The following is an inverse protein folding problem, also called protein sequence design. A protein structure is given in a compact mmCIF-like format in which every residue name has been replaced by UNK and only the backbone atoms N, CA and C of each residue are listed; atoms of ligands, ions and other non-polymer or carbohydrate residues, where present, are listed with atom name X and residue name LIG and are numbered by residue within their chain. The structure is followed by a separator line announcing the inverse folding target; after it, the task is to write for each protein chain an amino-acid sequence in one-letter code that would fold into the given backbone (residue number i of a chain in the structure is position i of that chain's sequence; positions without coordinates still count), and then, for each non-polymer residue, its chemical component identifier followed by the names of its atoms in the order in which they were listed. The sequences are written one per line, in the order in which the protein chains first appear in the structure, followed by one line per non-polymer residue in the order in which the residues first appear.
data_IF_441941923971
#
_entry.id   IF_441941923971
#
_cell.length_a   1.000
_cell.length_b   1.000
_cell.length_c   1.000
_cell.angle_alpha   90.00
_cell.angle_beta   90.00
_cell.angle_gamma   90.00
#
_symmetry.space_group_name_H-M   'P 1'
#
loop_
_entity.id
_entity.type
_entity.pdbx_description
1 polymer ?
#
# COMPACT_ATOMS: atom_id res chain seq x y z
N UNK A 1 4.28 -8.80 -32.99
CA UNK A 1 4.42 -10.37 -31.82
C UNK A 1 5.71 -10.87 -32.36
N UNK A 2 6.50 -11.01 -33.38
CA UNK A 2 7.59 -11.47 -34.08
C UNK A 2 8.45 -10.68 -33.20
N UNK A 3 8.76 -9.28 -33.13
CA UNK A 3 9.85 -8.64 -33.45
C UNK A 3 10.21 -8.88 -31.11
N UNK A 4 8.77 -9.41 -31.01
CA UNK A 4 8.81 -9.54 -29.13
C UNK A 4 9.26 -10.68 -28.89
N UNK A 5 9.18 -11.76 -29.67
CA UNK A 5 9.53 -13.18 -29.41
C UNK A 5 11.05 -12.95 -29.57
N UNK A 6 11.60 -12.52 -30.70
CA UNK A 6 12.89 -11.94 -30.94
C UNK A 6 13.67 -11.70 -29.88
N UNK A 7 12.82 -10.63 -29.35
CA UNK A 7 13.65 -10.06 -27.91
C UNK A 7 14.22 -11.14 -27.10
N UNK A 8 13.00 -11.14 -26.73
CA UNK A 8 12.62 -12.27 -25.53
C UNK A 8 13.91 -13.40 -25.16
N UNK A 9 14.04 -14.02 -26.67
CA UNK A 9 14.90 -15.25 -27.33
C UNK A 9 16.60 -14.44 -26.73
N UNK A 10 16.31 -13.50 -26.97
CA UNK A 10 17.83 -12.69 -27.19
C UNK A 10 18.17 -12.29 -25.76
N UNK A 11 17.18 -12.04 -25.37
CA UNK A 11 17.02 -11.71 -23.53
C UNK A 11 17.85 -13.16 -22.33
N UNK A 12 16.54 -13.72 -23.00
CA UNK A 12 16.69 -15.30 -22.55
C UNK A 12 18.34 -16.01 -22.70
N UNK A 13 18.68 -16.03 -23.57
CA UNK A 13 19.96 -16.29 -23.93
C UNK A 13 21.31 -15.65 -23.48
N UNK A 14 21.70 -14.55 -23.57
CA UNK A 14 21.69 -13.94 -22.45
C UNK A 14 22.06 -13.85 -21.14
N UNK A 15 20.99 -14.59 -20.26
CA UNK A 15 20.73 -14.95 -18.73
C UNK A 15 21.37 -16.23 -19.11
N UNK A 16 21.35 -17.37 -19.99
CA UNK A 16 22.03 -18.10 -19.89
C UNK A 16 23.08 -18.54 -20.35
N UNK A 17 23.82 -17.23 -20.73
CA UNK A 17 25.41 -17.33 -21.15
C UNK A 17 25.92 -16.19 -19.56
N UNK A 18 25.43 -15.41 -19.25
CA UNK A 18 25.83 -15.36 -17.98
C UNK A 18 25.92 -16.53 -16.76
N UNK A 19 24.79 -17.11 -16.35
CA UNK A 19 24.55 -18.44 -15.53
C UNK A 19 25.65 -19.22 -15.94
N UNK A 20 25.90 -19.89 -17.75
CA UNK A 20 26.94 -20.69 -17.84
C UNK A 20 28.30 -20.26 -17.41
N UNK A 21 28.21 -19.34 -17.73
CA UNK A 21 29.95 -18.34 -17.09
C UNK A 21 30.10 -18.29 -15.70
N UNK A 22 29.18 -17.99 -14.69
CA UNK A 22 29.35 -17.88 -13.40
C UNK A 22 29.43 -19.82 -13.08
N UNK A 23 29.08 -20.09 -13.96
CA UNK A 23 29.27 -21.71 -13.06
C UNK A 23 30.90 -22.30 -13.99
N UNK A 24 31.30 -21.65 -14.88
CA UNK A 24 33.05 -21.77 -15.63
C UNK A 24 32.71 -22.83 -16.30
N UNK A 25 31.64 -23.01 -17.15
CA UNK A 25 31.37 -24.53 -18.19
C UNK A 25 31.17 -23.54 -19.28
N UNK A 26 31.43 -24.65 -20.47
CA UNK A 26 31.94 -24.83 -21.46
C UNK A 26 29.94 -24.91 -22.22
N UNK A 27 30.09 -24.25 -23.29
CA UNK A 27 28.67 -24.75 -24.37
C UNK A 27 28.34 -25.86 -24.10
N UNK A 28 29.10 -26.82 -24.64
CA UNK A 28 29.21 -28.60 -24.77
C UNK A 28 28.94 -28.89 -22.76
N UNK A 29 29.15 -28.72 -22.42
CA UNK A 29 29.25 -28.96 -20.74
C UNK A 29 27.82 -28.47 -20.20
N UNK A 30 27.46 -27.00 -20.78
CA UNK A 30 25.76 -27.10 -20.25
C UNK A 30 25.10 -27.28 -21.10
N UNK A 31 25.72 -27.75 -22.10
CA UNK A 31 24.53 -28.54 -23.17
C UNK A 31 24.10 -29.92 -22.28
N UNK A 32 25.57 -30.69 -21.73
CA UNK A 32 25.47 -31.85 -21.55
C UNK A 32 24.84 -31.90 -20.03
N UNK A 33 24.82 -31.19 -19.03
CA UNK A 33 24.00 -30.97 -18.16
C UNK A 33 22.24 -30.74 -18.14
N UNK A 34 21.79 -29.97 -18.94
CA UNK A 34 20.84 -29.26 -19.92
C UNK A 34 19.98 -30.96 -20.89
N UNK A 35 20.60 -32.07 -20.85
CA UNK A 35 20.47 -33.06 -21.84
C UNK A 35 19.67 -32.58 -22.83
N UNK A 36 20.80 -31.54 -23.38
CA UNK A 36 20.15 -30.99 -25.15
C UNK A 36 21.71 -30.87 -25.83
N UNK A 37 21.52 -31.06 -27.44
CA UNK A 37 22.32 -30.85 -27.80
C UNK A 37 23.21 -29.65 -28.01
N UNK A 38 24.86 -29.43 -28.23
CA UNK A 38 25.40 -27.98 -28.30
C UNK A 38 24.95 -27.38 -29.17
N UNK A 39 24.51 -27.87 -30.31
CA UNK A 39 24.53 -26.74 -31.21
C UNK A 39 22.61 -26.13 -30.83
N UNK A 40 22.11 -26.97 -30.30
CA UNK A 40 20.66 -26.47 -29.68
C UNK A 40 20.94 -25.40 -28.40
N UNK A 41 21.69 -25.71 -27.96
CA UNK A 41 22.04 -24.36 -26.93
C UNK A 41 22.98 -23.73 -27.10
N UNK A 42 23.75 -23.43 -28.06
CA UNK A 42 24.50 -22.35 -28.80
C UNK A 42 22.93 -21.40 -29.49
N UNK A 43 21.96 -22.27 -30.29
CA UNK A 43 20.85 -21.30 -30.88
C UNK A 43 20.71 -20.71 -29.76
N UNK A 44 20.02 -21.45 -28.62
CA UNK A 44 19.48 -20.84 -27.22
C UNK A 44 20.27 -19.57 -26.75
N UNK A 45 21.58 -20.02 -26.12
CA UNK A 45 22.03 -18.21 -25.84
C UNK A 45 22.38 -17.39 -26.76
N UNK A 46 22.08 -17.55 -28.23
CA UNK A 46 22.12 -16.35 -29.24
C UNK A 46 20.86 -15.78 -29.88
N UNK A 47 20.19 -16.50 -29.04
CA UNK A 47 18.26 -16.28 -28.60
C UNK A 47 17.88 -16.43 -30.45
N UNK A 48 18.00 -17.16 -31.14
CA UNK A 48 18.20 -17.47 -32.42
C UNK A 48 16.16 -18.82 -32.12
N UNK A 49 16.80 -19.40 -31.14
CA UNK A 49 15.80 -20.50 -30.50
C UNK A 49 15.21 -20.07 -28.93
N UNK A 50 14.40 -20.30 -28.77
CA UNK A 50 13.65 -20.09 -27.21
C UNK A 50 14.11 -21.46 -26.94
N UNK A 51 14.54 -22.05 -25.34
CA UNK A 51 14.52 -23.26 -24.69
C UNK A 51 13.35 -23.76 -24.68
N UNK A 52 13.02 -24.86 -24.96
CA UNK A 52 11.78 -25.92 -24.92
C UNK A 52 11.59 -26.30 -23.39
N UNK A 53 10.49 -26.69 -23.51
CA UNK A 53 10.05 -26.67 -21.67
C UNK A 53 10.73 -27.65 -20.94
N UNK A 54 11.18 -29.04 -21.59
CA UNK A 54 12.25 -29.88 -20.62
C UNK A 54 13.55 -28.98 -20.57
N UNK A 55 13.74 -28.22 -21.06
CA UNK A 55 15.50 -27.54 -20.94
C UNK A 55 15.08 -26.26 -19.66
N UNK A 56 13.64 -25.77 -19.92
CA UNK A 56 13.33 -24.80 -18.70
C UNK A 56 12.93 -25.40 -17.23
N UNK A 57 12.35 -26.49 -17.08
CA UNK A 57 12.19 -27.26 -16.13
C UNK A 57 13.71 -27.67 -15.38
N UNK A 58 15.16 -28.20 -16.46
CA UNK A 58 15.95 -28.73 -15.83
C UNK A 58 16.92 -27.32 -15.62
N UNK A 59 16.67 -26.50 -15.73
CA UNK A 59 16.95 -24.99 -15.56
C UNK A 59 17.05 -24.24 -14.03
N UNK A 60 14.96 -24.20 -14.36
CA UNK A 60 14.90 -24.45 -13.33
C UNK A 60 15.10 -24.87 -11.64
N UNK A 61 15.31 -26.37 -12.02
CA UNK A 61 15.97 -27.33 -11.20
C UNK A 61 17.30 -27.09 -10.71
N UNK A 62 17.95 -27.15 -11.67
CA UNK A 62 19.82 -27.05 -11.84
C UNK A 62 19.50 -25.36 -11.30
N UNK A 63 19.62 -24.32 -11.01
CA UNK A 63 20.01 -22.88 -10.42
C UNK A 63 18.92 -22.69 -9.95
N UNK A 64 17.69 -23.11 -9.43
CA UNK A 64 16.61 -22.94 -8.60
C UNK A 64 16.07 -21.53 -8.72
N UNK A 65 16.13 -21.53 -10.13
CA UNK A 65 15.72 -20.09 -10.62
C UNK A 65 13.72 -19.89 -10.67
N UNK A 66 13.62 -18.78 -11.17
CA UNK A 66 11.84 -18.44 -11.21
C UNK A 66 12.25 -18.05 -12.23
N UNK A 67 10.65 -18.43 -13.14
CA UNK A 67 10.37 -17.90 -14.61
C UNK A 67 10.09 -16.61 -14.85
N UNK A 68 9.46 -15.79 -14.11
CA UNK A 68 9.57 -14.44 -14.11
C UNK A 68 10.76 -13.89 -14.06
N UNK A 69 11.47 -14.21 -13.42
CA UNK A 69 13.00 -13.52 -13.39
C UNK A 69 13.25 -13.92 -14.45
N UNK A 70 13.28 -15.12 -15.29
CA UNK A 70 14.14 -15.62 -16.87
C UNK A 70 13.21 -15.14 -17.99
N UNK A 71 12.22 -15.09 -17.89
CA UNK A 71 11.32 -14.00 -19.20
C UNK A 71 10.76 -12.88 -19.15
N UNK A 72 11.06 -12.38 -18.11
CA UNK A 72 10.56 -10.76 -18.12
C UNK A 72 11.40 -9.65 -16.92
N UNK A 73 12.34 -10.40 -16.35
CA UNK A 73 13.45 -9.80 -15.17
C UNK A 73 12.67 -9.09 -13.77
N UNK A 74 11.66 -10.14 -14.28
CA UNK A 74 11.19 -9.44 -12.66
C UNK A 74 11.32 -10.18 -11.51
N UNK A 75 11.00 -9.49 -10.22
CA UNK A 75 10.99 -10.75 -9.26
C UNK A 75 11.97 -11.23 -8.76
N UNK A 76 11.75 -11.85 -7.95
CA UNK A 76 13.55 -12.74 -7.55
C UNK A 76 14.03 -13.86 -8.04
N UNK A 77 15.19 -13.87 -8.55
CA UNK A 77 15.81 -14.59 -9.45
C UNK A 77 15.13 -16.45 -9.07
N UNK A 78 15.87 -16.62 -7.19
CA UNK A 78 15.63 -17.80 -7.28
C UNK A 78 13.90 -17.75 -6.11
N UNK A 79 13.58 -18.77 -6.04
CA UNK A 79 12.60 -19.81 -5.51
C UNK A 79 12.92 -19.41 -3.83
N UNK A 80 14.43 -19.30 -3.13
CA UNK A 80 14.54 -18.77 -1.89
C UNK A 80 14.47 -17.90 -1.97
N UNK A 81 14.87 -16.79 -3.03
CA UNK A 81 14.82 -15.04 -3.15
C UNK A 81 13.33 -15.09 -2.61
N UNK A 82 12.66 -16.00 -3.31
CA UNK A 82 10.72 -15.85 -3.60
C UNK A 82 10.52 -15.96 -2.11
N UNK A 83 10.58 -16.92 -1.86
CA UNK A 83 10.33 -17.21 -0.20
C UNK A 83 10.50 -16.38 0.77
N UNK A 84 11.61 -16.12 0.81
CA UNK A 84 12.09 -15.02 1.63
C UNK A 84 11.97 -13.50 1.49
N UNK A 85 11.28 -13.38 0.31
CA UNK A 85 10.27 -11.82 -0.01
C UNK A 85 9.10 -12.44 0.30
N UNK A 86 8.57 -13.30 0.32
CA UNK A 86 7.01 -13.42 0.92
C UNK A 86 7.06 -13.36 2.17
N UNK A 87 7.44 -14.17 2.98
CA UNK A 87 8.04 -13.81 4.43
C UNK A 87 8.26 -12.67 5.13
N UNK A 88 9.09 -11.78 4.28
CA UNK A 88 9.59 -10.40 4.45
C UNK A 88 7.89 -9.17 4.51
N UNK A 89 7.46 -9.49 3.40
CA UNK A 89 6.15 -9.33 3.38
C UNK A 89 4.98 -9.25 4.45
N UNK A 90 5.03 -10.96 4.56
CA UNK A 90 3.87 -11.06 5.60
C UNK A 90 4.23 -10.41 7.34
N UNK A 91 5.52 -10.53 7.35
CA UNK A 91 6.12 -9.75 8.44
C UNK A 91 5.70 -8.36 8.29
N UNK A 92 5.78 -7.42 6.84
CA UNK A 92 5.59 -5.86 7.39
C UNK A 92 4.38 -5.78 7.25
N UNK A 93 3.26 -6.95 6.91
CA UNK A 93 1.96 -6.75 6.39
C UNK A 93 1.36 -6.93 7.98
N UNK A 94 1.88 -7.91 8.88
CA UNK A 94 1.63 -7.59 10.23
C UNK A 94 1.65 -6.59 11.23
N UNK A 95 2.81 -6.14 10.96
CA UNK A 95 3.02 -5.00 11.53
C UNK A 95 2.06 -3.94 11.70
N UNK A 96 2.64 -3.09 10.16
CA UNK A 96 1.00 -2.24 9.36
C UNK A 96 -0.35 -2.98 10.15
N UNK A 97 -0.63 -3.76 10.10
CA UNK A 97 -1.99 -4.34 10.90
C UNK A 97 -2.16 -3.51 12.46
N UNK A 98 -1.42 -4.27 12.93
CA UNK A 98 -1.30 -3.72 14.43
C UNK A 98 -0.88 -2.15 14.56
N UNK A 99 -0.15 -1.52 14.06
CA UNK A 99 -0.15 0.16 13.87
C UNK A 99 -1.68 0.58 13.47
N UNK A 100 -2.30 -0.02 12.32
CA UNK A 100 -3.76 0.56 12.07
C UNK A 100 -4.61 0.03 13.25
N UNK A 101 -4.66 -1.12 13.90
CA UNK A 101 -5.29 -1.08 15.25
C UNK A 101 -5.43 0.06 15.97
N UNK A 102 -4.11 0.09 16.36
CA UNK A 102 -3.85 0.82 17.71
C UNK A 102 -4.50 2.47 17.39
N UNK A 103 -4.00 3.04 15.84
CA UNK A 103 -4.66 3.98 15.41
C UNK A 103 -6.00 4.39 15.51
N UNK A 104 -7.18 2.61 15.35
CA UNK A 104 -8.31 2.74 15.35
C UNK A 104 -8.80 3.16 16.58
N UNK A 105 -8.41 2.02 17.75
CA UNK A 105 -8.39 2.19 19.30
C UNK A 105 -8.03 3.84 19.39
N UNK A 106 -7.17 4.66 19.48
CA UNK A 106 -7.15 5.76 19.76
C UNK A 106 -7.97 6.56 19.23
N UNK A 107 -8.47 6.54 17.62
CA UNK A 107 -9.64 7.34 17.03
C UNK A 107 -11.30 6.93 17.73
N UNK A 108 -11.32 5.87 18.14
CA UNK A 108 -12.34 5.27 18.88
C UNK A 108 -12.40 6.31 20.25
N UNK A 109 -11.21 6.08 20.89
CA UNK A 109 -11.33 7.34 22.10
C UNK A 109 -11.55 8.45 22.02
N UNK A 110 -11.04 9.15 21.23
CA UNK A 110 -11.48 10.64 20.79
C UNK A 110 -12.43 10.22 20.67
N UNK A 111 -13.23 10.00 19.52
CA UNK A 111 -14.73 9.93 19.61
C UNK A 111 -15.69 9.74 20.64
N UNK A 112 -15.19 8.60 21.08
CA UNK A 112 -16.03 8.63 22.86
C UNK A 112 -16.24 9.51 23.95
N UNK A 113 -14.60 10.39 23.64
CA UNK A 113 -14.36 11.46 24.74
C UNK A 113 -15.65 12.66 24.35
N UNK A 114 -15.38 13.10 23.18
CA UNK A 114 -16.00 13.57 22.20
C UNK A 114 -17.69 13.40 22.34
N UNK A 115 -18.18 12.21 22.41
CA UNK A 115 -19.70 11.54 22.26
C UNK A 115 -20.01 12.64 23.86
N UNK A 116 -19.35 12.06 25.14
CA UNK A 116 -19.28 12.18 26.30
C UNK A 116 -19.49 13.53 26.67
N UNK A 117 -18.86 14.38 26.07
CA UNK A 117 -18.63 15.65 26.02
C UNK A 117 -19.70 16.19 25.93
N UNK A 118 -20.34 16.05 24.53
CA UNK A 118 -21.33 16.60 24.08
C UNK A 118 -22.93 15.98 24.69
N UNK A 119 -22.67 15.16 25.07
CA UNK A 119 -23.84 14.21 26.15
C UNK A 119 -23.76 15.82 27.45
N UNK A 120 -22.70 15.73 28.30
CA UNK A 120 -22.77 16.69 29.63
C UNK A 120 -23.26 18.32 28.88
N UNK A 121 -23.02 18.61 27.85
CA UNK A 121 -23.07 20.01 27.09
C UNK A 121 -24.49 20.13 26.99
N UNK A 122 -25.21 18.88 26.38
CA UNK A 122 -26.70 18.67 26.07
C UNK A 122 -27.40 18.58 28.01
N UNK A 123 -26.97 17.88 28.96
CA UNK A 123 -27.83 17.98 29.83
C UNK A 123 -27.26 18.95 30.52
N UNK A 124 -26.59 19.96 30.43
CA UNK A 124 -26.16 21.29 31.01
C UNK A 124 -27.29 22.38 30.78
N UNK A 125 -27.21 22.37 29.08
CA UNK A 125 -28.31 22.98 28.15
C UNK A 125 -29.95 22.77 28.84
N UNK A 126 -30.07 21.14 28.86
CA UNK A 126 -31.42 21.17 29.09
C UNK A 126 -31.85 21.35 30.52
N UNK A 127 -31.14 21.52 31.53
CA UNK A 127 -31.02 21.47 32.73
C UNK A 127 -31.58 23.37 32.81
N UNK A 128 -30.79 24.31 31.93
CA UNK A 128 -31.13 25.67 31.73
C UNK A 128 -32.66 26.03 31.45
N UNK A 129 -33.96 26.61 32.35
CA UNK A 129 -35.04 26.93 32.07
C UNK A 129 -35.10 28.16 30.99
N UNK A 130 -34.39 27.62 29.88
CA UNK A 130 -34.75 28.47 28.65
C UNK A 130 -36.18 28.85 27.98
N UNK A 131 -36.44 30.08 27.83
CA UNK A 131 -37.76 30.48 26.90
C UNK A 131 -38.04 29.78 25.23
N UNK A 132 -39.52 29.28 25.58
CA UNK A 132 -39.07 29.01 24.24
C UNK A 132 -39.04 29.46 22.77
N UNK A 133 -38.30 30.93 22.88
CA UNK A 133 -37.59 31.95 21.12
C UNK A 133 -36.62 31.35 21.61
N UNK A 134 -36.25 31.38 22.65
CA UNK A 134 -34.29 31.05 22.78
C UNK A 134 -34.42 29.62 22.17
N UNK A 135 -35.20 28.79 22.58
CA UNK A 135 -35.05 27.27 22.24
C UNK A 135 -34.99 26.84 20.59
N UNK A 136 -36.10 28.23 20.34
CA UNK A 136 -36.39 27.91 18.89
C UNK A 136 -35.24 28.42 18.38
N UNK A 137 -34.46 29.58 18.76
CA UNK A 137 -33.28 30.49 18.16
C UNK A 137 -31.65 29.13 18.12
N UNK A 138 -31.86 28.77 19.03
CA UNK A 138 -31.01 27.70 19.12
C UNK A 138 -31.01 26.41 18.11
N UNK A 139 -32.24 26.41 17.76
CA UNK A 139 -32.73 24.76 16.53
C UNK A 139 -32.38 25.60 15.28
N UNK A 140 -32.64 26.95 15.34
CA UNK A 140 -32.26 27.54 13.80
C UNK A 140 -30.71 27.86 13.43
N UNK A 141 -30.44 27.50 14.57
CA UNK A 141 -28.69 28.07 14.52
C UNK A 141 -27.78 26.76 13.78
N UNK A 142 -28.95 25.59 14.77
CA UNK A 142 -27.65 24.26 14.30
C UNK A 142 -28.11 24.04 12.79
N UNK A 143 -29.35 24.43 12.25
CA UNK A 143 -29.71 24.06 10.92
C UNK A 143 -29.00 25.16 9.87
N UNK A 144 -29.14 26.57 10.38
CA UNK A 144 -28.71 27.35 9.30
C UNK A 144 -27.75 28.49 9.61
N UNK A 145 -26.64 27.74 9.39
CA UNK A 145 -25.11 28.06 10.02
C UNK A 145 -24.78 30.01 9.91
N UNK A 146 -25.09 30.33 8.70
CA UNK A 146 -25.36 31.73 8.64
C UNK A 146 -25.73 32.22 9.77
N UNK A 147 -26.78 32.38 10.52
CA UNK A 147 -27.81 32.58 11.58
C UNK A 147 -26.38 32.15 12.75
N UNK A 148 -25.81 30.96 12.75
CA UNK A 148 -25.09 31.06 14.32
C UNK A 148 -23.61 32.32 14.02
N UNK A 149 -23.29 32.61 12.86
CA UNK A 149 -21.95 33.71 12.60
C UNK A 149 -22.68 35.02 13.29
N UNK A 150 -24.12 35.23 12.58
CA UNK A 150 -24.74 36.53 12.48
C UNK A 150 -24.85 37.01 13.86
N UNK A 151 -25.66 36.17 15.48
CA UNK A 151 -25.64 36.11 16.19
C UNK A 151 -24.55 36.07 17.28
N UNK A 152 -23.48 35.89 16.96
CA UNK A 152 -21.89 35.58 17.58
C UNK A 152 -21.49 37.18 17.25
N UNK A 153 -21.20 37.13 16.37
CA UNK A 153 -20.80 38.97 15.88
C UNK A 153 -22.26 40.08 16.59
N UNK A 154 -23.12 40.00 16.48
CA UNK A 154 -24.00 40.50 17.13
C UNK A 154 -23.98 40.55 18.64
N UNK A 155 -23.20 39.60 19.71
CA UNK A 155 -23.06 39.29 20.83
C UNK A 155 -21.49 40.15 20.85
N UNK A 156 -20.65 40.12 20.07
CA UNK A 156 -19.34 40.43 20.20
C UNK A 156 -19.23 41.95 20.22
N UNK A 157 -20.27 42.48 19.46
CA UNK A 157 -20.70 43.98 19.19
C UNK A 157 -21.13 44.62 20.55
N UNK A 158 -21.96 43.79 20.98
CA UNK A 158 -22.91 44.26 22.60
C UNK A 158 -21.78 44.02 23.48
N UNK A 159 -21.21 42.93 23.53
CA UNK A 159 -20.24 43.31 24.21
C UNK A 159 -19.07 44.23 24.73
N UNK A 160 -18.62 44.60 23.24
CA UNK A 160 -17.61 45.95 23.01
C UNK A 160 -18.41 46.81 23.67
N UNK A 161 -19.51 47.47 23.39
CA UNK A 161 -20.11 48.86 23.24
C UNK A 161 -20.56 48.66 25.38
N UNK A 162 -20.93 47.12 25.71
CA UNK A 162 -21.34 47.02 27.06
C UNK A 162 -20.44 46.48 27.98
N UNK A 163 -19.23 47.04 28.00
CA UNK A 163 -17.95 46.04 28.60
C UNK A 163 -18.11 46.11 30.36
N UNK A 164 -18.29 47.11 30.73
CA UNK A 164 -19.29 46.78 32.29
C UNK A 164 -19.55 45.95 32.84
N UNK A 165 -20.90 45.87 32.09
CA UNK A 165 -21.91 44.55 32.68
C UNK A 165 -21.46 43.10 32.20
N UNK A 166 -19.92 42.83 31.25
CA UNK A 166 -20.07 41.56 31.15
C UNK A 166 -18.88 41.19 32.37
N UNK A 167 -17.93 41.57 32.88
CA UNK A 167 -16.81 41.19 33.80
C UNK A 167 -17.81 41.08 35.11
N UNK A 168 -18.58 40.84 35.38
CA UNK A 168 -19.21 40.95 36.71
C UNK A 168 -19.54 39.28 37.12
N UNK A 169 -20.06 38.42 36.27
CA UNK A 169 -20.30 37.02 36.30
C UNK A 169 -18.73 36.44 36.30
#
# INVERSE_FOLDING_TARGET
MESFKRNMSREIGLKLKKLREQEGWSKTEMASRLGVTPSGYGKNEKGVNTPGIVTLQRLRERFDLTMDWLFFDEGPRTRQEKKKRETQLEQELEELKRELAAQREAYEQVLEEKTRQDKEWQEKAAALELKPEVKELLEQMVRIPMLYYQIMLSYQKFKVENKELVEMS
#
